data_IF_231525016941
#
_entry.id   IF_231525016941
#
_cell.length_a   1.000
_cell.length_b   1.000
_cell.length_c   1.000
_cell.angle_alpha   90.00
_cell.angle_beta   90.00
_cell.angle_gamma   90.00
#
_symmetry.space_group_name_H-M   'P 1'
#
loop_
_entity.id
_entity.type
_entity.pdbx_description
1 polymer ?
#
# COMPACT_ATOMS: atom_id res chain seq x y z
N UNK A 1 -12.68 -2.77 -12.39
CA UNK A 1 -12.66 -2.18 -10.42
C UNK A 1 -11.64 -1.21 -11.35
N UNK A 2 -11.71 0.06 -11.41
CA UNK A 2 -11.18 1.06 -11.75
C UNK A 2 -11.37 2.10 -10.09
N UNK A 3 -10.29 2.65 -9.95
CA UNK A 3 -9.93 3.00 -7.90
C UNK A 3 -10.92 4.04 -8.64
N UNK A 4 -11.40 4.50 -7.19
CA UNK A 4 -12.61 5.31 -6.46
C UNK A 4 -12.18 6.97 -7.39
N UNK A 5 -11.06 7.02 -6.52
CA UNK A 5 -10.39 8.65 -7.32
C UNK A 5 -10.39 8.36 -8.47
N UNK A 6 -9.90 7.79 -9.15
CA UNK A 6 -10.23 7.30 -10.98
C UNK A 6 -12.16 7.92 -11.63
N UNK A 7 -12.98 7.30 -10.85
CA UNK A 7 -14.19 7.86 -10.94
C UNK A 7 -14.84 9.08 -10.19
N UNK A 8 -14.21 9.68 -9.46
CA UNK A 8 -15.19 11.05 -9.07
C UNK A 8 -14.10 12.61 -9.60
N UNK A 9 -12.24 11.70 -9.38
CA UNK A 9 -12.02 13.33 -9.84
C UNK A 9 -11.80 13.67 -10.84
N UNK A 10 -11.43 14.77 -11.19
CA UNK A 10 -11.55 15.66 -12.58
C UNK A 10 -9.98 14.62 -13.12
N UNK A 11 -10.41 14.53 -14.86
CA UNK A 11 -9.32 14.46 -15.68
C UNK A 11 -7.68 15.24 -15.03
N UNK A 12 -7.81 16.39 -15.36
CA UNK A 12 -7.31 17.49 -14.53
C UNK A 12 -6.06 16.90 -13.47
N UNK A 13 -6.97 17.01 -12.44
CA UNK A 13 -6.94 16.43 -10.82
C UNK A 13 -5.89 15.11 -11.15
N UNK A 14 -6.19 13.75 -11.58
CA UNK A 14 -5.95 12.84 -11.58
C UNK A 14 -4.61 13.16 -12.63
N UNK A 15 -4.46 14.09 -13.50
CA UNK A 15 -3.29 14.40 -14.00
C UNK A 15 -1.86 15.02 -13.38
N UNK A 16 -2.16 15.71 -12.59
CA UNK A 16 -1.63 16.58 -11.40
C UNK A 16 -1.12 15.96 -10.26
N UNK A 17 -2.16 15.10 -10.02
CA UNK A 17 -1.81 13.93 -8.78
C UNK A 17 -0.94 13.00 -9.07
N UNK A 18 -1.06 12.66 -10.32
CA UNK A 18 0.20 11.65 -10.54
C UNK A 18 2.06 12.26 -11.09
N UNK A 19 1.50 13.39 -11.44
CA UNK A 19 3.18 14.11 -12.01
C UNK A 19 3.59 14.85 -10.27
N UNK A 20 2.67 14.94 -9.29
CA UNK A 20 3.00 15.14 -8.27
C UNK A 20 3.66 14.04 -7.28
N UNK A 21 3.35 12.59 -7.51
CA UNK A 21 3.67 11.55 -7.34
C UNK A 21 4.49 11.13 -7.90
N UNK A 22 4.96 11.23 -9.06
CA UNK A 22 6.29 11.44 -9.68
C UNK A 22 7.48 11.90 -9.08
N UNK A 23 7.13 13.27 -9.34
CA UNK A 23 8.69 14.21 -8.46
C UNK A 23 8.40 13.95 -7.44
N UNK A 24 7.77 13.63 -6.36
CA UNK A 24 7.99 13.52 -4.97
C UNK A 24 8.56 12.32 -4.57
N UNK A 25 8.37 10.91 -5.56
CA UNK A 25 8.96 9.21 -5.84
C UNK A 25 10.21 9.94 -6.14
N UNK A 26 10.95 10.90 -7.31
CA UNK A 26 11.88 11.02 -7.20
C UNK A 26 12.81 11.99 -6.35
N UNK A 27 12.00 12.61 -5.34
CA UNK A 27 13.05 13.43 -4.77
C UNK A 27 13.25 12.62 -3.32
N UNK A 28 12.25 11.42 -3.15
CA UNK A 28 13.19 10.80 -2.29
C UNK A 28 14.19 9.78 -2.12
N UNK A 29 14.52 10.20 -3.37
CA UNK A 29 15.58 8.91 -3.82
C UNK A 29 16.64 9.39 -4.74
N UNK A 30 16.88 10.74 -4.95
CA UNK A 30 18.41 11.67 -5.07
C UNK A 30 19.11 10.86 -3.84
N UNK A 31 20.77 11.21 -4.13
CA UNK A 31 21.62 11.53 -3.58
C UNK A 31 21.77 11.82 -2.27
N UNK A 32 22.28 11.05 -1.39
CA UNK A 32 21.76 11.64 0.48
C UNK A 32 20.74 12.41 1.00
N UNK A 33 19.60 11.50 0.21
CA UNK A 33 18.28 11.70 1.04
C UNK A 33 17.56 11.27 2.27
N UNK A 34 16.93 11.96 2.53
CA UNK A 34 16.00 11.43 3.50
C UNK A 34 15.94 9.74 4.35
N UNK A 35 15.43 9.27 2.99
CA UNK A 35 14.63 7.61 3.01
C UNK A 35 16.58 6.67 3.53
N UNK A 36 17.60 6.87 2.71
CA UNK A 36 18.70 6.33 2.77
C UNK A 36 19.05 6.41 3.88
N UNK A 37 19.35 8.03 4.35
CA UNK A 37 20.21 8.57 5.45
C UNK A 37 19.72 7.72 6.62
N UNK A 38 18.33 7.58 6.62
CA UNK A 38 17.20 7.02 7.94
C UNK A 38 16.76 5.96 8.05
N UNK A 39 17.70 5.23 7.10
CA UNK A 39 17.49 3.48 6.58
C UNK A 39 16.29 3.12 6.30
N UNK A 40 15.69 4.20 5.68
CA UNK A 40 13.73 3.45 5.33
C UNK A 40 13.77 2.83 3.88
N UNK A 41 13.25 2.26 4.07
CA UNK A 41 12.88 1.03 2.79
C UNK A 41 11.43 1.03 2.29
N UNK A 42 11.62 1.55 1.29
CA UNK A 42 10.39 2.17 0.89
C UNK A 42 9.51 1.12 0.30
N UNK A 43 8.03 1.06 0.34
CA UNK A 43 7.28 0.16 -0.76
C UNK A 43 5.47 0.74 -1.23
N UNK A 44 5.20 0.41 -2.04
CA UNK A 44 4.22 0.62 -3.09
C UNK A 44 3.73 -0.50 -2.94
N UNK A 45 1.79 -0.25 -2.06
CA UNK A 45 1.33 -1.04 -1.66
C UNK A 45 0.04 -0.44 -2.93
N UNK A 46 -0.59 -2.03 -3.92
CA UNK A 46 -1.39 -1.31 -4.42
C UNK A 46 -1.30 -1.59 -6.31
N UNK A 47 -2.32 -1.64 -6.94
CA UNK A 47 -2.26 -2.15 -8.12
C UNK A 47 -1.47 -0.82 -9.02
N UNK A 48 -0.07 -1.06 -8.98
CA UNK A 48 0.85 0.01 -10.09
C UNK A 48 0.91 -0.41 -11.54
N UNK A 49 0.14 -1.49 -11.75
CA UNK A 49 -0.12 -1.58 -12.89
C UNK A 49 -0.64 -0.27 -13.68
N UNK A 50 -1.94 0.32 -12.73
CA UNK A 50 -2.96 1.16 -12.70
C UNK A 50 -1.96 2.45 -13.30
N UNK A 51 -0.99 2.83 -12.89
CA UNK A 51 -0.44 3.96 -12.79
C UNK A 51 0.10 4.41 -14.19
N UNK A 52 0.22 5.79 -14.94
CA UNK A 52 0.75 6.00 -15.67
C UNK A 52 2.63 5.44 -15.72
N UNK A 53 3.17 4.98 -16.96
CA UNK A 53 4.32 4.75 -17.16
C UNK A 53 5.28 5.33 -16.31
N UNK A 54 5.69 6.77 -16.70
CA UNK A 54 6.54 7.61 -16.07
C UNK A 54 6.38 7.33 -14.09
N UNK A 55 5.39 7.49 -14.20
CA UNK A 55 4.92 6.75 -12.26
C UNK A 55 5.46 5.51 -11.52
N UNK A 56 5.43 4.25 -12.75
CA UNK A 56 5.43 3.17 -12.88
C UNK A 56 7.41 2.88 -12.86
N UNK A 57 7.40 3.78 -13.24
CA UNK A 57 9.46 4.13 -13.55
C UNK A 57 9.82 4.66 -12.16
N UNK A 58 9.41 5.86 -11.76
CA UNK A 58 9.77 6.27 -9.83
C UNK A 58 9.55 5.35 -9.41
N UNK A 59 8.45 4.55 -9.04
CA UNK A 59 8.00 3.86 -7.71
C UNK A 59 9.26 2.62 -8.26
N UNK A 60 9.09 1.84 -9.36
CA UNK A 60 10.48 0.81 -9.43
C UNK A 60 12.11 1.79 -9.27
N UNK A 61 12.00 2.95 -9.62
CA UNK A 61 13.58 3.41 -9.11
C UNK A 61 13.46 3.66 -7.67
N UNK A 62 12.44 4.00 -7.11
CA UNK A 62 12.55 4.46 -5.57
C UNK A 62 12.87 3.24 -4.79
N UNK A 63 11.56 1.75 -5.21
CA UNK A 63 12.24 0.67 -4.38
C UNK A 63 13.26 0.53 -4.58
N UNK A 64 13.66 0.29 -5.66
CA UNK A 64 14.73 -0.24 -6.19
C UNK A 64 16.22 0.18 -5.20
N UNK A 65 16.00 1.35 -5.27
CA UNK A 65 17.07 2.23 -4.38
C UNK A 65 17.39 1.75 -2.71
N UNK A 66 15.88 1.55 -2.13
CA UNK A 66 15.67 1.45 -0.85
C UNK A 66 15.34 0.63 0.02
N UNK A 67 15.55 -1.09 -1.28
CA UNK A 67 15.29 -2.35 -0.79
C UNK A 67 16.23 -2.85 0.37
N UNK A 68 17.46 -2.50 0.36
CA UNK A 68 17.94 -3.04 1.58
C UNK A 68 18.43 -2.54 2.79
N UNK A 69 17.34 -1.32 2.82
CA UNK A 69 17.38 -0.35 4.31
C UNK A 69 16.24 -1.45 4.91
N UNK A 70 16.73 -1.06 6.49
CA UNK A 70 16.62 -2.11 6.86
C UNK A 70 15.29 -1.61 8.81
N UNK A 71 16.37 -0.34 8.94
CA UNK A 71 15.71 0.16 10.06
C UNK A 71 13.99 0.89 10.20
N UNK A 72 13.60 0.71 8.69
CA UNK A 72 11.95 1.70 9.25
C UNK A 72 11.41 0.81 7.68
N UNK A 73 10.00 1.41 7.55
CA UNK A 73 9.58 0.80 6.20
C UNK A 73 8.33 1.56 6.02
N UNK A 74 8.55 1.91 5.12
CA UNK A 74 7.47 3.46 4.88
C UNK A 74 6.74 2.76 3.95
N UNK A 75 5.57 2.35 3.63
CA UNK A 75 4.35 2.26 2.76
C UNK A 75 3.54 3.13 1.81
N UNK A 76 3.33 3.25 0.91
CA UNK A 76 2.86 4.17 0.03
C UNK A 76 1.74 3.56 -0.47
N UNK A 77 0.18 3.94 -0.39
CA UNK A 77 -0.72 2.87 -0.55
C UNK A 77 -1.45 3.90 -1.95
N UNK A 78 -0.80 2.96 -3.44
CA UNK A 78 -1.27 3.67 -4.68
C UNK A 78 -1.07 2.93 -5.34
N UNK A 79 -1.78 2.76 -6.25
CA UNK A 79 -3.64 2.90 -5.94
C UNK A 79 -3.80 1.93 -5.52
N UNK A 80 -4.70 1.96 -4.58
CA UNK A 80 -4.84 0.75 -3.20
C UNK A 80 -6.03 0.75 -2.94
N UNK A 81 -7.03 -0.37 -2.56
CA UNK A 81 -8.17 -0.62 -1.82
C UNK A 81 -8.35 -1.72 -0.92
N UNK A 82 -8.79 -1.71 0.33
CA UNK A 82 -8.38 -3.29 0.67
C UNK A 82 -9.43 -4.22 0.74
N UNK A 83 -10.47 -3.79 -0.08
CA UNK A 83 -11.49 -5.04 -1.07
C UNK A 83 -10.09 -5.44 -1.74
N UNK A 84 -9.79 -4.61 -2.99
CA UNK A 84 -8.95 -5.36 -3.89
C UNK A 84 -7.76 -6.34 -3.23
N UNK A 85 -7.30 -5.75 -1.93
CA UNK A 85 -6.09 -6.35 -1.34
C UNK A 85 -6.32 -7.71 -0.77
N UNK A 86 -7.79 -7.70 -0.17
CA UNK A 86 -8.61 -9.26 0.33
C UNK A 86 -8.80 -10.08 -1.22
N UNK A 87 -9.22 -9.19 -2.01
CA UNK A 87 -9.67 -10.10 -3.13
C UNK A 87 -8.47 -11.16 -3.78
N UNK A 88 -7.25 -10.56 -3.98
CA UNK A 88 -6.14 -10.85 -4.46
C UNK A 88 -5.07 -11.99 -3.22
N UNK A 89 -4.95 -11.51 -2.06
CA UNK A 89 -5.13 -12.37 -1.04
C UNK A 89 -5.72 -13.51 -1.09
N UNK A 90 -7.16 -14.21 -1.02
CA UNK A 90 -7.78 -14.97 -1.40
C UNK A 90 -7.73 -15.52 -3.06
N UNK A 91 -7.39 -14.77 -3.55
CA UNK A 91 -6.73 -15.56 -4.71
C UNK A 91 -5.88 -16.50 -4.47
N UNK A 92 -4.88 -15.67 -4.30
CA UNK A 92 -3.30 -16.09 -4.19
C UNK A 92 -3.35 -17.32 -3.29
N UNK A 93 -4.06 -17.39 -1.82
CA UNK A 93 -4.65 -18.39 -1.11
C UNK A 93 -5.17 -19.54 -1.82
N UNK A 94 -6.03 -19.33 -2.34
CA UNK A 94 -6.75 -20.26 -3.52
C UNK A 94 -6.04 -21.14 -4.27
N UNK A 95 -4.94 -20.37 -5.07
CA UNK A 95 -3.85 -21.40 -5.80
C UNK A 95 -2.90 -21.82 -5.03
N UNK A 96 -2.45 -21.40 -4.02
CA UNK A 96 -1.79 -22.43 -3.02
C UNK A 96 -2.01 -23.67 -2.48
N UNK A 97 -3.50 -23.09 -2.09
CA UNK A 97 -4.30 -24.74 -1.86
C UNK A 97 -4.19 -25.77 -3.08
N UNK A 98 -4.51 -25.46 -3.91
CA UNK A 98 -4.73 -26.11 -5.38
C UNK A 98 -3.22 -26.79 -5.52
N UNK A 99 -2.06 -25.80 -5.96
CA UNK A 99 -0.99 -26.30 -5.82
C UNK A 99 -0.68 -27.40 -4.30
N UNK A 100 -0.84 -27.11 -3.18
CA UNK A 100 -0.61 -27.93 -1.89
C UNK A 100 -1.53 -29.12 -1.86
N UNK A 101 -3.06 -29.13 -2.64
CA UNK A 101 -3.52 -30.35 -2.31
C UNK A 101 -4.44 -30.11 -1.00
N UNK A 102 -5.52 -31.50 -1.09
CA UNK A 102 -6.45 -31.40 -0.24
C UNK A 102 -6.64 -31.36 1.01
N UNK A 103 -5.14 -31.54 1.63
CA UNK A 103 -4.58 -31.47 3.04
C UNK A 103 -4.24 -30.06 3.54
N UNK A 104 -4.15 -28.73 2.49
CA UNK A 104 -4.34 -27.12 2.93
C UNK A 104 -5.23 -26.94 3.55
N UNK A 105 -5.34 -25.83 4.23
CA UNK A 105 -5.92 -25.44 4.95
C UNK A 105 -6.36 -23.95 4.96
N UNK A 106 -7.27 -23.32 4.53
CA UNK A 106 -7.57 -22.00 4.16
C UNK A 106 -8.05 -21.37 5.33
N UNK A 107 -7.11 -20.72 6.06
CA UNK A 107 -7.92 -20.24 7.68
C UNK A 107 -7.26 -18.54 7.28
N UNK A 108 -7.17 -17.60 8.33
CA UNK A 108 -7.38 -16.40 8.85
C UNK A 108 -5.52 -15.90 8.46
N UNK A 109 -4.85 -17.31 8.77
CA UNK A 109 -3.18 -16.97 8.71
C UNK A 109 -3.02 -17.11 7.13
N UNK A 110 -3.45 -18.05 6.88
CA UNK A 110 -3.30 -18.48 5.03
C UNK A 110 -3.63 -17.01 4.50
N UNK A 111 -4.49 -16.42 4.45
CA UNK A 111 -5.22 -15.41 4.04
C UNK A 111 -4.02 -14.45 4.30
N UNK A 112 -3.28 -13.82 5.65
CA UNK A 112 -3.05 -13.02 6.59
C UNK A 112 -1.54 -12.81 5.30
N UNK A 113 -1.00 -13.87 5.17
CA UNK A 113 0.28 -14.43 4.97
C UNK A 113 0.57 -13.63 3.34
N UNK A 114 -0.52 -13.53 2.73
CA UNK A 114 -0.82 -13.28 1.19
C UNK A 114 -1.41 -11.86 1.17
N UNK A 115 -1.13 -11.18 2.29
CA UNK A 115 -1.76 -9.65 1.81
C UNK A 115 -0.29 -8.39 1.83
N UNK A 116 -0.76 -7.72 0.91
CA UNK A 116 0.56 -6.49 0.16
C UNK A 116 1.12 -6.12 1.64
N UNK A 117 0.59 -5.92 2.98
CA UNK A 117 1.39 -5.52 4.33
C UNK A 117 2.77 -7.05 4.63
N UNK A 118 2.05 -7.84 4.61
CA UNK A 118 2.76 -9.17 4.68
C UNK A 118 3.77 -9.56 3.58
N UNK A 119 3.56 -9.49 2.86
CA UNK A 119 4.39 -9.66 1.60
C UNK A 119 5.44 -8.87 1.75
N UNK A 120 5.25 -7.52 2.12
CA UNK A 120 6.42 -6.55 2.66
C UNK A 120 7.07 -6.59 3.24
N UNK A 121 6.72 -7.51 4.72
CA UNK A 121 6.93 -7.63 5.97
C UNK A 121 6.79 -6.51 7.10
N UNK A 122 5.63 -6.19 6.68
CA UNK A 122 5.47 -4.69 7.28
C UNK A 122 5.06 -5.53 8.76
N UNK A 123 5.04 -4.61 9.89
CA UNK A 123 4.37 -5.19 11.51
C UNK A 123 2.78 -4.97 11.76
N UNK A 124 2.04 -5.54 12.40
CA UNK A 124 0.74 -5.51 12.54
C UNK A 124 0.47 -3.93 12.62
N UNK A 125 -0.79 -3.50 12.22
CA UNK A 125 -1.31 -1.89 12.44
C UNK A 125 -1.15 -1.83 13.67
N UNK A 126 -1.22 -0.84 14.64
CA UNK A 126 -1.08 -0.34 16.21
C UNK A 126 -1.85 0.12 16.25
N UNK A 127 -2.18 1.43 15.08
CA UNK A 127 -2.64 3.05 15.49
C UNK A 127 -3.12 3.17 13.78
N UNK A 128 -4.43 3.39 13.61
CA UNK A 128 -5.14 4.24 12.40
C UNK A 128 -5.57 5.30 12.97
N UNK A 129 -4.42 6.55 11.85
CA UNK A 129 -4.87 7.82 12.21
C UNK A 129 -6.02 8.49 10.69
N UNK A 130 -6.40 8.93 11.26
CA UNK A 130 -7.01 9.70 10.17
C UNK A 130 -7.80 11.04 10.18
N UNK A 131 -7.41 12.30 9.56
CA UNK A 131 -7.46 13.53 9.83
C UNK A 131 -8.50 13.83 8.62
N UNK A 132 -9.01 15.45 9.21
CA UNK A 132 -9.99 15.85 7.97
C UNK A 132 -11.44 15.89 8.85
N UNK A 133 -11.90 14.96 10.08
CA UNK A 133 -12.95 14.70 11.24
C UNK A 133 -13.76 13.94 10.27
N UNK A 134 -13.18 13.46 8.90
CA UNK A 134 -13.96 12.39 8.40
C UNK A 134 -14.32 10.98 9.64
N UNK A 135 -15.64 10.38 9.90
CA UNK A 135 -15.55 9.05 10.67
C UNK A 135 -16.17 8.08 9.84
N UNK A 136 -14.88 7.67 8.95
CA UNK A 136 -14.81 5.97 7.65
C UNK A 136 -13.74 5.72 8.10
N UNK A 137 -13.56 4.77 6.78
CA UNK A 137 -12.36 3.73 7.18
C UNK A 137 -11.48 4.44 5.78
N UNK A 138 -12.61 4.68 4.30
CA UNK A 138 -13.14 4.86 2.82
C UNK A 138 -12.39 3.79 2.41
N UNK A 139 -12.37 2.03 3.18
CA UNK A 139 -11.41 1.05 1.96
C UNK A 139 -10.07 1.02 2.37
N UNK A 140 -9.56 1.37 3.34
CA UNK A 140 -8.16 1.54 3.31
C UNK A 140 -7.93 0.51 4.95
N UNK A 141 -6.74 -0.32 4.44
CA UNK A 141 -6.43 -1.40 5.39
C UNK A 141 -7.42 -2.51 6.55
N UNK A 142 -8.48 -2.71 5.77
CA UNK A 142 -9.43 -2.61 6.24
C UNK A 142 -9.73 -4.64 7.15
N UNK A 143 -8.69 -5.11 6.63
CA UNK A 143 -8.05 -6.25 7.55
C UNK A 143 -6.79 -6.24 8.29
N UNK A 144 -5.84 -5.49 8.67
CA UNK A 144 -4.93 -5.05 9.41
C UNK A 144 -5.56 -4.03 10.44
N UNK A 145 -6.48 -3.01 10.50
CA UNK A 145 -7.15 -2.48 11.44
C UNK A 145 -8.03 -2.76 12.00
N UNK A 146 -8.26 -3.94 11.97
CA UNK A 146 -9.25 -4.98 13.01
C UNK A 146 -8.85 -5.16 14.31
N UNK A 147 -7.39 -5.28 14.90
CA UNK A 147 -6.88 -5.10 16.40
C UNK A 147 -6.25 -3.11 16.59
N UNK A 148 -6.21 -2.36 15.50
CA UNK A 148 -5.76 -1.12 15.66
C UNK A 148 -6.64 -0.23 16.77
N UNK A 149 -5.90 0.58 17.43
CA UNK A 149 -6.66 1.86 17.86
C UNK A 149 -6.90 2.89 16.51
N UNK A 150 -8.08 3.42 16.75
CA UNK A 150 -8.90 4.20 15.50
C UNK A 150 -8.59 5.48 16.52
N UNK A 151 -7.89 6.40 15.34
CA UNK A 151 -7.99 8.02 15.83
C UNK A 151 -8.23 8.97 14.57
N UNK A 152 -9.23 10.17 15.11
CA UNK A 152 -9.60 10.82 13.96
C UNK A 152 -9.68 12.24 14.61
N UNK A 153 -8.38 12.77 14.78
CA UNK A 153 -8.22 13.67 15.82
C UNK A 153 -9.34 15.07 15.23
N UNK A 154 -9.98 15.55 15.91
CA UNK A 154 -10.75 17.54 15.70
C UNK A 154 -9.93 18.44 15.85
N UNK A 155 -9.68 19.30 14.99
CA UNK A 155 -8.67 19.97 14.97
C UNK A 155 -9.65 21.71 15.41
N UNK A 156 -10.19 21.55 17.06
CA UNK A 156 -11.06 22.98 17.31
C UNK A 156 -10.01 23.92 17.27
#
# INVERSE_FOLDING_TARGET
>A
MKLRLLRYASAKEVDDLMHLAEEKLIELCQHEDLLDTYGVRLNILGKTALLPSFVQAAVAKAEGITRHNKRAILNICMPYTSSHEITSAVESTVQDALEAGPNFEINEDAIEARLMTSKVGSPPLDILIRTSGVKRLSDYMLWQVCTALLMSPSWN
#
